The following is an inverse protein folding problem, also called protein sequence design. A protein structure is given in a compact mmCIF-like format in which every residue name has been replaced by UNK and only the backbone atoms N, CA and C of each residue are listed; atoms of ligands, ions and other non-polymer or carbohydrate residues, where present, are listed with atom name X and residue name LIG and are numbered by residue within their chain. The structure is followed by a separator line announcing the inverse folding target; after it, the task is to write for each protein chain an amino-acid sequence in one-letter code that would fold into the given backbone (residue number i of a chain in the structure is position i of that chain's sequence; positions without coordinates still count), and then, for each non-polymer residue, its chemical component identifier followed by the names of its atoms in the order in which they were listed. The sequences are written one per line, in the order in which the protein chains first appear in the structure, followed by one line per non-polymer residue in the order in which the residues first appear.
data_IF_155680862791
#
_entry.id   IF_155680862791
#
_cell.length_a   1.000
_cell.length_b   1.000
_cell.length_c   1.000
_cell.angle_alpha   90.00
_cell.angle_beta   90.00
_cell.angle_gamma   90.00
#
_symmetry.space_group_name_H-M   'P 1'
#
loop_
_entity.id
_entity.type
_entity.pdbx_description
1 polymer ?
#
# COMPACT_ATOMS: atom_id res chain seq x y z
N UNK A 1 -8.94 -27.99 12.82
CA UNK A 1 -9.14 -29.62 12.36
C UNK A 1 -8.69 -29.63 10.92
N UNK A 2 -9.06 -29.10 9.46
CA UNK A 2 -8.86 -29.01 8.47
C UNK A 2 -7.30 -28.70 8.27
N UNK A 3 -6.66 -27.70 8.70
CA UNK A 3 -5.40 -27.92 8.78
C UNK A 3 -4.69 -28.80 9.05
N UNK A 4 -5.10 -29.26 10.18
CA UNK A 4 -4.21 -30.83 10.30
C UNK A 4 -4.32 -31.57 9.55
N UNK A 5 -5.22 -32.38 8.77
CA UNK A 5 -5.47 -33.66 7.81
C UNK A 5 -5.00 -33.00 5.86
N UNK A 6 -5.27 -32.21 5.99
CA UNK A 6 -5.19 -31.70 4.48
C UNK A 6 -4.27 -30.14 4.80
N UNK A 7 -2.83 -30.14 4.88
CA UNK A 7 -2.15 -28.80 5.33
C UNK A 7 -2.16 -28.10 3.72
N UNK A 8 -1.59 -28.88 2.89
CA UNK A 8 -0.98 -28.25 1.43
C UNK A 8 -2.13 -27.84 1.12
N UNK A 9 -3.72 -28.36 1.07
CA UNK A 9 -4.97 -27.48 0.82
C UNK A 9 -5.13 -26.18 0.96
N UNK A 10 -5.04 -26.59 2.51
CA UNK A 10 -5.40 -25.39 3.22
C UNK A 10 -4.70 -24.47 2.89
N UNK A 11 -3.30 -24.39 2.82
CA UNK A 11 -2.47 -23.55 2.18
C UNK A 11 -2.98 -22.84 1.01
N UNK A 12 -3.35 -23.63 0.31
CA UNK A 12 -3.48 -22.97 -1.47
C UNK A 12 -4.85 -22.26 -1.20
N UNK A 13 -5.79 -22.98 -0.48
CA UNK A 13 -7.09 -22.47 0.17
C UNK A 13 -7.09 -21.01 0.46
N UNK A 14 -6.05 -20.64 1.32
CA UNK A 14 -6.08 -19.59 2.05
C UNK A 14 -4.55 -18.57 1.18
N UNK A 15 -4.00 -18.85 0.12
CA UNK A 15 -3.94 -18.27 -0.71
C UNK A 15 -4.87 -18.03 -1.58
N UNK A 16 -5.45 -18.60 -2.34
CA UNK A 16 -6.49 -18.45 -3.09
C UNK A 16 -7.56 -17.40 -2.38
N UNK A 17 -7.63 -17.54 -1.09
CA UNK A 17 -8.99 -16.14 -0.59
C UNK A 17 -7.85 -15.23 -0.04
N UNK A 18 -6.84 -15.01 -0.59
CA UNK A 18 -6.07 -13.59 -0.34
C UNK A 18 -5.84 -12.63 -1.56
N UNK A 19 -6.33 -13.58 -3.08
CA UNK A 19 -6.30 -13.13 -4.30
C UNK A 19 -7.25 -12.38 -4.33
N UNK A 20 -6.82 -10.76 -4.92
CA UNK A 20 -8.27 -10.28 -5.29
C UNK A 20 -8.33 -10.85 -7.11
N UNK A 21 -9.84 -10.81 -6.89
CA UNK A 21 -10.62 -11.08 -7.86
C UNK A 21 -11.21 -10.20 -8.44
N UNK A 22 -11.09 -9.24 -8.05
CA UNK A 22 -11.41 -8.16 -8.78
C UNK A 22 -10.54 -7.32 -9.10
N UNK A 23 -10.96 -6.42 -10.89
CA UNK A 23 -9.53 -5.30 -11.04
C UNK A 23 -9.58 -4.02 -10.34
N UNK A 24 -11.12 -4.10 -9.52
CA UNK A 24 -11.34 -2.74 -8.66
C UNK A 24 -10.71 -1.91 -7.65
N UNK A 25 -9.38 -3.24 -7.26
CA UNK A 25 -8.35 -2.64 -6.19
C UNK A 25 -7.37 -2.03 -6.98
N UNK A 26 -6.77 -2.85 -7.97
CA UNK A 26 -5.99 -1.98 -8.93
C UNK A 26 -6.05 -1.00 -9.57
N UNK A 27 -7.48 -0.98 -9.90
CA UNK A 27 -7.84 0.31 -10.43
C UNK A 27 -7.43 1.19 -10.06
N UNK A 28 -7.87 1.20 -8.75
CA UNK A 28 -7.65 2.38 -7.29
C UNK A 28 -6.07 2.43 -7.11
N UNK A 29 -5.24 1.58 -7.19
CA UNK A 29 -4.06 1.75 -6.93
C UNK A 29 -3.43 2.38 -8.07
N UNK A 30 -3.80 2.43 -8.95
CA UNK A 30 -3.14 3.06 -10.33
C UNK A 30 -3.68 4.40 -10.34
N UNK A 31 -4.98 4.99 -9.80
CA UNK A 31 -5.85 5.99 -9.73
C UNK A 31 -4.57 6.82 -8.57
N UNK A 32 -4.40 6.54 -7.67
CA UNK A 32 -3.52 6.78 -6.79
C UNK A 32 -1.90 6.98 -7.44
N UNK A 33 -1.34 6.44 -7.96
CA UNK A 33 -0.24 6.26 -8.53
C UNK A 33 -0.30 7.60 -9.14
N UNK A 34 -0.88 7.59 -10.75
CA UNK A 34 -1.53 8.68 -11.67
C UNK A 34 -1.70 10.04 -10.42
N UNK A 35 -2.37 9.89 -9.50
CA UNK A 35 -2.61 11.38 -8.78
C UNK A 35 -0.57 11.59 -7.77
N UNK A 36 0.37 10.87 -7.66
CA UNK A 36 1.31 10.84 -6.90
C UNK A 36 2.40 11.20 -8.38
N UNK A 37 2.41 10.84 -9.27
CA UNK A 37 3.62 11.07 -11.06
C UNK A 37 2.47 12.01 -11.37
N UNK A 38 2.79 13.01 -11.72
CA UNK A 38 1.98 13.98 -12.00
C UNK A 38 3.49 14.57 -12.75
N UNK A 39 3.00 14.86 -14.35
CA UNK A 39 3.90 15.39 -15.01
C UNK A 39 5.18 16.62 -14.39
N UNK A 40 4.52 17.04 -13.54
CA UNK A 40 5.94 18.10 -12.93
C UNK A 40 7.03 17.35 -12.03
N UNK A 41 6.53 16.48 -11.77
CA UNK A 41 7.39 16.24 -10.60
C UNK A 41 7.82 14.49 -11.01
N UNK A 42 9.13 15.07 -11.96
CA UNK A 42 9.89 13.97 -12.72
C UNK A 42 11.29 13.73 -12.28
N UNK A 43 11.90 14.12 -10.87
CA UNK A 43 12.93 13.23 -10.03
C UNK A 43 12.44 12.15 -9.13
N UNK A 44 10.86 11.34 -8.78
CA UNK A 44 10.57 10.22 -8.15
C UNK A 44 11.59 9.00 -8.48
N UNK A 45 12.10 8.54 -8.13
CA UNK A 45 12.84 7.27 -8.39
C UNK A 45 11.64 6.05 -7.97
N UNK A 46 12.10 4.67 -8.02
CA UNK A 46 11.04 3.97 -7.69
C UNK A 46 10.97 3.69 -6.56
N UNK A 47 11.76 4.00 -5.37
CA UNK A 47 12.14 3.37 -3.73
C UNK A 47 10.78 4.51 -3.60
N UNK A 48 10.92 5.77 -3.87
CA UNK A 48 10.35 6.92 -3.24
C UNK A 48 8.88 7.07 -3.88
N UNK A 49 8.66 6.27 -5.17
CA UNK A 49 7.22 5.91 -5.50
C UNK A 49 6.61 4.82 -4.93
N UNK A 50 7.29 4.01 -4.52
CA UNK A 50 6.17 2.72 -3.86
C UNK A 50 6.33 3.42 -2.16
N UNK A 51 7.00 3.99 -1.85
CA UNK A 51 7.15 4.53 -0.10
C UNK A 51 5.56 5.22 -0.29
N UNK A 52 5.38 6.27 -1.06
CA UNK A 52 4.38 7.03 -1.00
C UNK A 52 2.98 6.75 -1.44
N UNK A 53 3.70 5.52 -2.63
CA UNK A 53 2.20 4.59 -2.47
C UNK A 53 1.80 4.14 -1.24
N UNK A 54 2.71 3.18 -0.52
CA UNK A 54 2.20 2.54 0.67
C UNK A 54 1.62 3.40 1.34
N UNK A 55 2.17 4.79 1.57
CA UNK A 55 1.45 5.27 2.34
C UNK A 55 0.25 6.35 1.95
N UNK A 56 -0.02 6.34 1.00
CA UNK A 56 -1.30 6.76 0.05
C UNK A 56 -2.46 5.97 0.06
N UNK A 57 -2.36 4.39 0.37
CA UNK A 57 -3.28 3.74 0.05
C UNK A 57 -3.22 2.81 1.66
N UNK A 58 -2.24 2.97 2.50
CA UNK A 58 -2.54 2.23 3.44
C UNK A 58 -2.69 3.34 4.58
N UNK A 59 -1.58 4.34 4.56
CA UNK A 59 -1.78 5.49 5.74
C UNK A 59 -3.01 6.37 6.23
N UNK A 60 -2.65 6.53 7.38
CA UNK A 60 -4.25 7.30 8.36
C UNK A 60 -4.62 8.47 7.23
N UNK A 61 -5.84 8.45 7.46
CA UNK A 61 -6.15 9.79 6.95
C UNK A 61 -5.68 11.28 7.67
N UNK A 62 -5.28 10.89 8.73
CA UNK A 62 -4.45 11.78 9.29
C UNK A 62 -4.05 11.91 10.36
N UNK A 63 -2.56 12.78 10.04
CA UNK A 63 -1.72 12.31 10.76
C UNK A 63 -1.90 13.06 12.36
N UNK A 64 -1.23 12.71 13.62
CA UNK A 64 -1.45 12.33 14.81
C UNK A 64 -0.23 14.55 15.15
N UNK A 65 -0.70 15.63 15.72
CA UNK A 65 -0.31 16.32 15.52
C UNK A 65 1.34 16.53 16.25
N UNK A 66 1.66 15.68 17.45
CA UNK A 66 2.95 15.43 17.63
C UNK A 66 3.60 14.66 16.95
N UNK A 67 3.19 13.61 16.00
CA UNK A 67 4.24 13.26 14.72
C UNK A 67 4.57 14.53 13.61
N UNK A 68 3.44 14.70 13.32
CA UNK A 68 3.60 16.69 12.56
C UNK A 68 4.71 16.96 12.75
N UNK A 69 4.57 17.42 14.33
CA UNK A 69 5.82 18.81 14.77
C UNK A 69 7.30 18.15 14.75
N UNK A 70 7.56 16.62 15.34
CA UNK A 70 8.64 15.65 14.76
C UNK A 70 9.14 15.99 13.79
N UNK A 71 8.04 15.28 12.68
CA UNK A 71 8.51 15.26 10.94
C UNK A 71 9.36 16.66 10.84
N UNK A 72 8.56 17.50 10.93
CA UNK A 72 8.84 19.46 10.97
C UNK A 72 10.03 19.79 11.64
N UNK A 73 10.60 19.21 12.49
CA UNK A 73 11.78 19.42 13.10
C UNK A 73 12.69 18.30 12.75
N UNK A 74 12.16 17.47 12.30
CA UNK A 74 13.41 16.44 11.61
C UNK A 74 13.70 16.97 10.07
N UNK A 75 12.79 17.76 9.63
CA UNK A 75 13.19 18.24 7.85
C UNK A 75 13.82 19.67 8.01
N UNK A 76 13.94 20.30 9.37
CA UNK A 76 14.87 21.31 9.54
C UNK A 76 15.81 21.62 9.04
#
# INVERSE_FOLDING_TARGET
MIRGIYPQLSLAAEIFLCAPISTATVERDFSTMNRILTGLRNRLTTEHLEQLMRISIEGPADLDNDIKNLIIDCWK
#
